data_IF_791466157689
#
_entry.id   IF_791466157689
#
_cell.length_a   1.000
_cell.length_b   1.000
_cell.length_c   1.000
_cell.angle_alpha   90.00
_cell.angle_beta   90.00
_cell.angle_gamma   90.00
#
_symmetry.space_group_name_H-M   'P 1'
#
loop_
_entity.id
_entity.type
_entity.pdbx_description
1 polymer ?
#
# COMPACT_ATOMS: atom_id res chain seq x y z
N UNK A 1 -19.99 13.90 -23.96
CA UNK A 1 -21.16 12.90 -23.72
C UNK A 1 -21.08 13.55 -21.85
N UNK A 2 -21.91 13.59 -21.23
CA UNK A 2 -22.23 13.91 -19.91
C UNK A 2 -23.27 12.94 -19.36
N UNK A 3 -22.97 12.04 -18.30
CA UNK A 3 -24.06 10.63 -17.75
C UNK A 3 -23.78 11.68 -16.25
N UNK A 4 -22.98 12.25 -15.72
CA UNK A 4 -22.91 12.33 -14.52
C UNK A 4 -23.66 13.70 -13.76
N UNK A 5 -23.81 13.85 -12.73
CA UNK A 5 -24.68 15.03 -11.88
C UNK A 5 -23.87 16.60 -11.81
N UNK A 6 -22.81 16.38 -12.86
CA UNK A 6 -22.36 17.93 -13.24
C UNK A 6 -21.34 17.72 -14.84
N UNK A 7 -21.61 19.14 -14.81
CA UNK A 7 -21.31 19.26 -16.75
C UNK A 7 -20.00 19.98 -16.46
N UNK A 8 -18.27 20.03 -17.39
CA UNK A 8 -17.58 21.21 -17.12
C UNK A 8 -17.95 22.47 -17.80
N UNK A 9 -17.67 23.58 -17.09
CA UNK A 9 -17.90 24.78 -17.16
C UNK A 9 -16.49 25.34 -17.95
N UNK A 10 -15.63 25.24 -17.16
CA UNK A 10 -14.24 25.33 -16.91
C UNK A 10 -13.31 25.06 -16.72
N UNK A 11 -12.05 24.74 -17.42
CA UNK A 11 -10.74 24.21 -17.04
C UNK A 11 -9.70 24.99 -17.52
N UNK A 12 -9.23 26.00 -16.27
CA UNK A 12 -7.47 26.72 -16.66
C UNK A 12 -6.87 25.51 -15.36
N UNK A 13 -5.81 25.20 -16.30
CA UNK A 13 -4.40 24.00 -15.71
C UNK A 13 -3.74 25.17 -14.80
N UNK A 14 -3.40 24.34 -13.86
CA UNK A 14 -2.78 24.91 -12.55
C UNK A 14 -3.63 26.01 -11.73
N UNK A 15 -4.55 25.68 -12.26
CA UNK A 15 -5.80 26.71 -11.17
C UNK A 15 -6.63 26.25 -10.48
N UNK A 16 -7.93 25.75 -11.84
CA UNK A 16 -9.13 25.57 -11.70
C UNK A 16 -9.95 25.02 -12.10
N UNK A 17 -10.64 24.15 -11.81
CA UNK A 17 -11.92 23.42 -12.38
C UNK A 17 -13.13 23.69 -11.87
N UNK A 18 -14.25 24.23 -12.98
CA UNK A 18 -15.36 24.82 -12.59
C UNK A 18 -16.83 24.26 -13.46
N UNK A 19 -17.41 23.16 -12.51
CA UNK A 19 -18.72 22.34 -12.79
C UNK A 19 -20.13 22.78 -12.09
N UNK A 20 -20.86 22.76 -13.24
CA UNK A 20 -22.29 23.24 -12.71
C UNK A 20 -23.41 21.72 -12.95
N UNK A 21 -24.41 22.17 -12.09
CA UNK A 21 -25.17 21.01 -11.89
C UNK A 21 -25.67 20.94 -13.45
N UNK A 22 -25.34 19.38 -14.01
CA UNK A 22 -26.73 18.77 -15.43
C UNK A 22 -28.17 18.71 -14.89
N UNK A 23 -28.89 19.34 -15.17
CA UNK A 23 -30.28 19.55 -14.94
C UNK A 23 -30.85 18.08 -15.95
N UNK A 24 -29.99 17.16 -16.63
CA UNK A 24 -30.41 16.30 -17.77
C UNK A 24 -30.12 15.00 -16.32
N UNK A 25 -29.58 15.39 -15.68
CA UNK A 25 -28.97 13.57 -15.02
C UNK A 25 -30.20 13.21 -14.46
N UNK A 26 -30.41 11.71 -14.40
CA UNK A 26 -31.44 11.21 -14.18
C UNK A 26 -31.87 10.92 -12.50
N UNK A 27 -31.27 11.35 -11.49
CA UNK A 27 -31.01 11.75 -10.26
C UNK A 27 -30.78 13.46 -9.86
N UNK A 28 -30.88 14.16 -10.83
CA UNK A 28 -30.69 15.46 -10.14
C UNK A 28 -31.34 16.23 -9.16
N UNK A 29 -32.44 15.79 -8.76
CA UNK A 29 -33.61 16.14 -7.57
C UNK A 29 -32.26 16.04 -6.39
N UNK A 30 -31.75 15.25 -6.44
CA UNK A 30 -30.90 14.53 -5.31
C UNK A 30 -29.83 15.47 -5.42
N UNK A 31 -28.96 16.61 -6.47
CA UNK A 31 -27.95 17.06 -6.65
C UNK A 31 -28.33 18.46 -5.72
N UNK A 32 -27.83 18.65 -4.13
CA UNK A 32 -28.16 19.55 -3.68
C UNK A 32 -27.39 20.85 -4.49
N UNK A 33 -25.72 21.08 -4.59
CA UNK A 33 -24.82 21.55 -4.85
C UNK A 33 -24.99 21.67 -6.15
N UNK A 34 -25.35 23.35 -7.23
CA UNK A 34 -25.53 23.65 -7.93
C UNK A 34 -23.90 23.93 -8.72
N UNK A 35 -22.72 24.61 -7.79
CA UNK A 35 -21.52 24.87 -9.16
C UNK A 35 -20.49 24.13 -7.72
N UNK A 36 -19.14 23.63 -8.44
CA UNK A 36 -18.17 22.94 -8.08
C UNK A 36 -17.23 23.84 -8.28
N UNK A 37 -16.48 24.52 -7.73
CA UNK A 37 -15.21 25.17 -7.63
C UNK A 37 -14.38 24.11 -7.56
N UNK A 38 -13.02 23.64 -7.70
CA UNK A 38 -11.88 22.71 -7.47
C UNK A 38 -10.43 24.00 -7.60
N UNK A 39 -10.06 24.08 -6.62
CA UNK A 39 -8.66 25.08 -6.60
C UNK A 39 -7.47 24.07 -7.06
N UNK A 40 -6.24 24.49 -7.65
CA UNK A 40 -5.45 23.85 -7.44
C UNK A 40 -4.50 24.04 -6.63
N UNK A 41 -3.36 23.31 -5.69
CA UNK A 41 -3.08 22.95 -4.81
C UNK A 41 -1.60 22.04 -5.01
N UNK A 42 -0.90 23.10 -4.76
CA UNK A 42 0.86 22.25 -5.23
C UNK A 42 1.19 21.36 -4.25
N UNK A 43 0.70 21.41 -2.94
CA UNK A 43 1.49 20.36 -1.38
C UNK A 43 2.61 20.92 -1.02
N UNK A 44 2.90 22.11 -1.41
CA UNK A 44 4.15 22.78 -0.90
C UNK A 44 3.70 23.13 0.92
N UNK A 45 2.39 24.12 0.92
CA UNK A 45 2.22 24.80 2.13
C UNK A 45 0.81 24.23 2.71
N UNK A 46 1.17 23.03 3.48
CA UNK A 46 -0.01 22.13 3.92
C UNK A 46 -0.98 23.19 5.01
N UNK A 47 -0.79 24.39 5.48
CA UNK A 47 -1.57 25.16 6.70
C UNK A 47 -2.66 25.74 5.78
N UNK A 48 -2.45 26.04 4.37
CA UNK A 48 -2.82 27.10 3.02
C UNK A 48 -4.45 26.51 3.36
N UNK A 49 -4.90 25.28 3.28
CA UNK A 49 -6.01 25.27 2.76
C UNK A 49 -6.97 25.04 4.20
N UNK A 50 -6.46 24.85 5.25
CA UNK A 50 -7.05 24.71 6.54
C UNK A 50 -7.67 26.61 6.75
N UNK A 51 -6.40 27.32 6.19
CA UNK A 51 -6.34 29.04 6.35
C UNK A 51 -7.41 29.27 5.50
N UNK A 52 -7.49 28.55 4.36
CA UNK A 52 -8.50 29.25 3.39
C UNK A 52 -9.79 28.85 3.67
N UNK A 53 -10.35 27.38 4.43
CA UNK A 53 -11.23 27.13 4.90
C UNK A 53 -11.65 28.01 6.07
N UNK A 54 -10.80 28.43 7.07
CA UNK A 54 -11.34 29.16 8.21
C UNK A 54 -11.59 30.60 7.38
N UNK A 55 -11.54 31.20 6.44
CA UNK A 55 -11.46 32.54 5.71
C UNK A 55 -13.20 32.45 4.86
N UNK A 56 -13.45 31.12 4.79
CA UNK A 56 -14.70 31.04 3.98
C UNK A 56 -14.26 31.12 2.78
N UNK A 57 -13.09 30.80 1.98
CA UNK A 57 -12.62 30.63 0.58
C UNK A 57 -12.95 29.43 0.11
N UNK A 58 -12.90 28.14 1.24
CA UNK A 58 -13.01 27.04 0.73
C UNK A 58 -14.41 26.64 1.59
N UNK A 59 -15.34 25.68 0.71
CA UNK A 59 -16.45 24.67 1.50
C UNK A 59 -15.87 23.53 2.26
N UNK A 60 -14.80 23.14 1.60
CA UNK A 60 -13.93 21.80 2.05
C UNK A 60 -12.67 21.76 1.83
N UNK A 61 -11.96 21.26 2.85
CA UNK A 61 -10.66 21.32 2.56
C UNK A 61 -9.96 19.97 3.45
N UNK A 62 -8.95 19.57 3.10
CA UNK A 62 -8.22 18.64 3.91
C UNK A 62 -7.16 19.14 4.66
N UNK A 63 -7.12 18.32 6.02
CA UNK A 63 -6.70 19.00 7.01
C UNK A 63 -5.08 17.50 7.20
N UNK A 64 -4.16 17.70 7.15
CA UNK A 64 -2.89 17.17 7.21
C UNK A 64 -2.11 16.97 8.42
N UNK A 65 -2.55 16.25 9.46
CA UNK A 65 -2.28 15.77 10.66
C UNK A 65 -0.46 15.61 10.58
N UNK A 66 0.13 15.85 9.93
CA UNK A 66 1.67 15.73 9.76
C UNK A 66 2.54 16.92 9.10
N UNK A 67 1.27 18.01 8.71
CA UNK A 67 1.54 19.34 8.44
C UNK A 67 1.89 20.07 9.57
N UNK A 68 2.65 21.30 9.20
CA UNK A 68 3.05 22.39 10.31
C UNK A 68 1.53 22.96 10.75
N UNK A 69 1.51 23.65 11.81
CA UNK A 69 0.45 23.88 12.46
C UNK A 69 -0.71 23.20 12.50
N UNK A 70 -0.67 21.99 12.61
CA UNK A 70 -1.83 21.14 12.52
C UNK A 70 -2.31 21.27 13.65
N UNK A 71 -1.74 21.07 15.22
CA UNK A 71 -2.14 21.69 16.44
C UNK A 71 -3.11 22.25 16.87
N UNK A 72 -2.86 23.31 16.59
CA UNK A 72 -3.70 24.76 16.53
C UNK A 72 -4.77 24.54 15.14
N UNK A 73 -4.53 24.56 14.19
CA UNK A 73 -5.64 23.80 13.24
C UNK A 73 -6.98 23.03 13.66
N UNK A 74 -6.23 21.81 14.07
CA UNK A 74 -7.45 20.74 14.80
C UNK A 74 -7.93 20.99 16.30
N UNK A 75 -7.26 22.10 16.70
CA UNK A 75 -8.40 22.76 17.98
C UNK A 75 -8.96 24.06 17.25
N UNK A 76 -8.62 24.71 16.74
CA UNK A 76 -9.70 25.47 15.79
C UNK A 76 -10.80 25.18 15.36
N UNK A 77 -10.61 24.01 14.34
CA UNK A 77 -11.82 23.26 13.84
C UNK A 77 -12.25 22.20 13.79
N UNK A 78 -12.15 21.71 15.65
CA UNK A 78 -12.75 20.39 15.83
C UNK A 78 -13.79 20.53 15.51
N UNK A 79 -14.83 20.96 15.63
CA UNK A 79 -16.06 20.91 15.56
C UNK A 79 -16.46 20.39 14.17
N UNK A 80 -15.54 20.64 13.23
CA UNK A 80 -16.01 20.90 11.21
C UNK A 80 -15.03 19.57 11.09
N UNK A 81 -13.91 18.81 11.75
CA UNK A 81 -12.86 17.93 11.39
C UNK A 81 -13.90 16.44 11.74
N UNK A 82 -14.01 15.95 10.09
CA UNK A 82 -14.52 14.59 9.78
C UNK A 82 -13.44 13.79 9.26
N UNK A 83 -13.76 12.63 9.46
CA UNK A 83 -12.96 11.39 8.82
C UNK A 83 -14.02 10.50 7.94
N UNK A 84 -13.22 10.61 6.53
CA UNK A 84 -13.97 9.64 5.90
C UNK A 84 -13.82 8.22 5.85
N UNK A 85 -14.98 7.69 5.92
CA UNK A 85 -15.15 6.15 5.98
C UNK A 85 -13.95 5.45 5.58
N UNK A 86 -13.17 4.26 5.90
CA UNK A 86 -12.49 3.25 5.23
C UNK A 86 -13.03 2.73 3.99
N UNK A 87 -12.65 2.85 2.54
CA UNK A 87 -13.39 2.34 1.30
C UNK A 87 -12.81 1.01 1.41
N UNK A 88 -13.24 0.10 0.36
CA UNK A 88 -12.98 -1.11 0.20
C UNK A 88 -11.67 -1.34 -0.59
N UNK A 89 -10.89 -0.25 -1.13
CA UNK A 89 -9.70 0.09 -1.80
C UNK A 89 -8.52 -0.69 -0.77
N UNK A 90 -7.71 -1.70 -1.33
CA UNK A 90 -6.61 -2.39 0.08
C UNK A 90 -5.18 -1.68 -0.85
N UNK A 91 -4.51 -1.07 0.05
CA UNK A 91 -2.98 -0.88 -0.66
C UNK A 91 -1.89 -1.74 -0.01
N UNK A 92 -1.13 -2.35 -0.52
CA UNK A 92 -0.49 -3.22 -0.10
C UNK A 92 1.03 -2.72 -0.28
N UNK A 93 2.46 -3.82 0.74
CA UNK A 93 3.39 -3.71 -0.36
C UNK A 93 4.22 -4.85 -0.72
N UNK A 94 3.84 -4.47 -2.22
CA UNK A 94 3.97 -6.17 -3.57
C UNK A 94 5.37 -6.41 -3.45
N UNK A 95 5.57 -7.54 -3.79
CA UNK A 95 6.69 -8.46 -3.53
C UNK A 95 7.35 -9.17 -4.68
N UNK A 96 8.33 -8.49 -5.60
CA UNK A 96 8.32 -9.04 -6.70
C UNK A 96 9.29 -10.18 -6.58
N UNK A 97 8.27 -11.43 -7.09
CA UNK A 97 9.15 -12.41 -6.42
C UNK A 97 10.24 -13.02 -8.47
N UNK A 98 10.09 -12.32 -9.25
CA UNK A 98 10.71 -12.39 -10.39
C UNK A 98 11.61 -11.65 -10.91
N UNK A 99 12.39 -10.53 -10.19
CA UNK A 99 13.06 -9.02 -10.74
C UNK A 99 13.89 -9.73 -12.07
N UNK A 100 13.85 -8.75 -12.59
CA UNK A 100 15.20 -9.14 -14.06
C UNK A 100 15.95 -7.62 -13.91
N UNK A 101 15.08 -6.50 -13.70
CA UNK A 101 15.94 -4.94 -13.77
C UNK A 101 16.58 -4.79 -12.45
N UNK A 102 17.83 -4.00 -12.72
CA UNK A 102 18.48 -4.04 -11.36
C UNK A 102 19.82 -2.48 -11.49
N UNK A 103 18.72 -2.01 -12.36
CA UNK A 103 19.50 -0.30 -12.77
C UNK A 103 19.42 0.55 -11.43
N UNK A 104 18.49 0.39 -10.48
CA UNK A 104 17.97 0.97 -9.29
C UNK A 104 18.28 -0.19 -8.00
N UNK A 105 19.40 -0.33 -7.96
CA UNK A 105 19.77 -1.01 -7.08
C UNK A 105 21.05 -0.98 -5.81
N UNK A 106 21.10 -1.31 -4.63
CA UNK A 106 22.36 -1.29 -3.69
C UNK A 106 22.79 -2.67 -4.00
N UNK A 107 22.64 -3.57 -4.75
CA UNK A 107 23.63 -4.37 -4.47
C UNK A 107 24.27 -4.51 -5.89
N UNK A 108 25.37 -4.96 -5.39
CA UNK A 108 27.16 -4.69 -6.25
C UNK A 108 27.69 -6.20 -7.08
N UNK A 109 26.74 -7.16 -6.56
CA UNK A 109 27.31 -8.36 -6.85
C UNK A 109 25.93 -9.58 -7.50
N UNK A 110 26.11 -10.09 -8.30
CA UNK A 110 25.49 -10.64 -8.76
C UNK A 110 24.51 -12.39 -7.28
N UNK A 111 25.60 -12.77 -6.28
CA UNK A 111 25.32 -13.46 -5.44
C UNK A 111 24.34 -12.51 -4.48
N UNK A 112 24.97 -11.47 -4.38
CA UNK A 112 23.74 -10.41 -3.49
C UNK A 112 22.30 -10.47 -4.73
N UNK A 113 22.13 -10.09 -5.54
CA UNK A 113 20.94 -10.47 -6.43
C UNK A 113 20.03 -11.77 -6.15
N UNK A 114 21.25 -13.27 -6.22
CA UNK A 114 20.04 -14.39 -6.19
C UNK A 114 20.03 -14.21 -4.78
N UNK A 115 20.89 -13.84 -3.75
CA UNK A 115 20.43 -14.39 -2.19
C UNK A 115 19.14 -13.45 -1.77
N UNK A 116 18.87 -12.20 -2.48
CA UNK A 116 17.37 -11.42 -2.30
C UNK A 116 16.56 -12.38 -2.46
N UNK A 117 16.74 -12.79 -4.40
CA UNK A 117 15.59 -13.46 -5.36
C UNK A 117 15.34 -14.82 -4.37
N UNK A 118 16.08 -15.54 -3.53
CA UNK A 118 16.04 -16.88 -2.81
C UNK A 118 15.36 -16.42 -1.75
N UNK A 119 15.64 -15.24 -1.19
CA UNK A 119 14.87 -15.01 0.57
C UNK A 119 12.98 -14.44 0.21
N UNK A 120 13.44 -13.57 -0.99
CA UNK A 120 11.93 -13.18 -1.01
C UNK A 120 10.77 -14.24 -1.46
N UNK A 121 11.11 -15.34 -2.22
CA UNK A 121 10.75 -16.87 -2.36
C UNK A 121 10.63 -18.20 -1.77
N UNK A 122 11.23 -17.44 -0.19
CA UNK A 122 10.85 -18.23 0.58
C UNK A 122 9.64 -17.59 1.92
N UNK A 123 8.47 -18.69 1.94
CA UNK A 123 7.41 -18.46 2.83
C UNK A 123 7.89 -17.49 4.09
N UNK A 124 8.59 -18.35 5.03
CA UNK A 124 8.99 -17.95 6.02
C UNK A 124 9.55 -16.76 6.21
N UNK A 125 10.98 -15.95 5.88
CA UNK A 125 11.38 -14.92 4.88
C UNK A 125 10.12 -13.92 4.71
N UNK A 126 9.10 -13.83 3.75
CA UNK A 126 8.12 -13.38 4.11
C UNK A 126 7.20 -13.05 4.75
N UNK A 127 6.71 -13.83 5.67
CA UNK A 127 5.80 -13.75 6.85
C UNK A 127 7.33 -13.05 8.22
N UNK A 128 8.18 -13.43 8.13
CA UNK A 128 9.62 -12.55 8.84
C UNK A 128 9.20 -10.54 8.49
N UNK A 129 9.55 -10.63 7.50
CA UNK A 129 9.11 -8.61 7.29
C UNK A 129 7.76 -8.46 7.66
N UNK A 130 7.00 -9.70 6.90
CA UNK A 130 5.19 -8.88 7.48
C UNK A 130 4.67 -8.73 8.85
N UNK A 131 5.54 -9.75 10.05
CA UNK A 131 5.26 -9.32 11.36
C UNK A 131 6.75 -8.21 11.51
N UNK A 132 7.40 -7.93 11.47
CA UNK A 132 8.23 -7.18 11.59
C UNK A 132 7.64 -5.47 11.17
N UNK A 133 6.84 -5.71 10.12
CA UNK A 133 6.41 -4.23 9.59
C UNK A 133 5.36 -3.70 10.53
N UNK A 134 5.55 -3.11 11.09
CA UNK A 134 4.68 -1.71 12.34
C UNK A 134 3.96 -1.03 10.98
N UNK A 135 2.80 -1.37 10.53
CA UNK A 135 1.98 -0.79 9.85
C UNK A 135 1.43 0.64 10.91
N UNK A 136 1.11 0.77 12.05
CA UNK A 136 0.37 1.89 12.57
C UNK A 136 1.80 2.95 12.42
N UNK A 137 2.86 2.99 12.98
CA UNK A 137 4.23 3.53 12.63
C UNK A 137 3.90 4.07 11.54
N UNK A 138 3.85 3.40 10.12
CA UNK A 138 4.28 3.74 8.63
C UNK A 138 2.88 4.51 8.65
N UNK A 139 1.68 4.31 8.70
CA UNK A 139 0.28 5.10 8.77
C UNK A 139 0.47 6.42 9.08
N UNK A 140 0.88 6.76 10.09
CA UNK A 140 1.22 7.50 11.45
C UNK A 140 1.99 8.66 9.96
N UNK A 141 3.22 8.69 9.53
CA UNK A 141 3.51 9.19 8.91
C UNK A 141 2.59 10.11 7.70
N UNK A 142 1.75 9.51 7.60
CA UNK A 142 0.78 10.07 6.76
C UNK A 142 -0.40 10.97 7.75
N UNK A 143 -0.92 10.41 8.45
CA UNK A 143 -2.38 10.10 9.00
C UNK A 143 -2.10 10.61 10.30
N UNK A 144 -1.39 11.23 10.94
CA UNK A 144 -0.57 11.22 12.32
C UNK A 144 -1.47 10.08 13.23
N UNK A 145 -0.59 10.05 14.51
CA UNK A 145 -1.34 9.21 15.29
C UNK A 145 -3.12 8.47 15.64
N UNK A 146 -3.26 9.91 15.72
CA UNK A 146 -5.07 9.07 15.94
C UNK A 146 -5.67 8.78 14.62
N UNK A 147 -5.13 8.60 13.57
CA UNK A 147 -5.55 8.63 12.20
C UNK A 147 -4.92 7.33 11.93
N UNK A 148 -3.73 7.04 12.63
CA UNK A 148 -3.01 5.83 11.67
C UNK A 148 -3.97 4.72 11.84
N UNK A 149 -4.68 4.44 13.44
CA UNK A 149 -5.16 3.32 13.50
C UNK A 149 -6.66 3.22 12.45
N UNK A 150 -7.35 4.45 11.90
CA UNK A 150 -8.75 4.47 11.06
C UNK A 150 -8.39 3.68 9.73
N UNK A 151 -7.13 3.75 9.43
CA UNK A 151 -6.98 3.06 8.05
C UNK A 151 -6.15 1.99 7.77
N UNK A 152 -5.64 1.25 8.49
CA UNK A 152 -4.58 0.00 9.00
C UNK A 152 -5.48 -0.85 8.62
N UNK A 153 -4.91 -1.77 7.55
CA UNK A 153 -5.93 -2.99 6.92
C UNK A 153 -4.57 -4.46 7.37
N UNK A 154 -5.07 -5.39 8.13
CA UNK A 154 -4.41 -6.44 7.82
C UNK A 154 -4.57 -7.34 6.93
N UNK A 155 -5.82 -7.39 6.36
CA UNK A 155 -6.06 -8.67 5.17
C UNK A 155 -6.15 -7.70 4.03
N UNK A 156 -5.99 -8.17 2.99
CA UNK A 156 -5.52 -7.62 1.36
C UNK A 156 -7.35 -7.59 1.04
N UNK A 157 -8.30 -8.16 1.24
CA UNK A 157 -9.49 -8.21 1.17
C UNK A 157 -10.24 -7.70 2.87
N UNK A 158 -10.79 -6.67 2.37
CA UNK A 158 -11.38 -5.98 3.84
C UNK A 158 -12.15 -7.23 4.57
N UNK A 159 -11.64 -7.40 5.66
CA UNK A 159 -12.59 -8.40 6.80
C UNK A 159 -14.09 -8.39 6.74
N UNK A 160 -14.73 -7.19 6.26
CA UNK A 160 -16.26 -6.64 6.64
C UNK A 160 -16.81 -6.60 5.23
N UNK A 161 -16.02 -7.00 4.26
CA UNK A 161 -16.58 -6.69 2.50
C UNK A 161 -17.35 -7.89 2.06
N UNK A 162 -17.56 -9.07 2.83
CA UNK A 162 -18.66 -9.89 2.77
C UNK A 162 -18.67 -10.37 3.30
N UNK A 163 -20.05 -11.16 3.35
CA UNK A 163 -20.86 -12.55 4.64
C UNK A 163 -21.14 -13.39 3.69
N UNK A 164 -20.93 -14.44 4.66
CA UNK A 164 -21.81 -16.04 4.65
C UNK A 164 -21.91 -16.32 5.65
N UNK A 165 -23.33 -17.13 5.69
CA UNK A 165 -23.80 -17.91 7.29
C UNK A 165 -23.64 -16.95 8.24
N UNK A 166 -23.46 -16.00 8.28
CA UNK A 166 -23.35 -14.88 9.56
C UNK A 166 -22.33 -14.40 9.98
N UNK A 167 -21.08 -14.87 9.77
CA UNK A 167 -19.46 -14.90 9.85
C UNK A 167 -19.04 -13.71 8.58
N UNK A 168 -18.18 -13.11 9.00
CA UNK A 168 -17.92 -12.11 8.37
C UNK A 168 -16.68 -12.78 7.35
N UNK A 169 -15.94 -12.46 5.95
CA UNK A 169 -14.73 -12.67 5.40
C UNK A 169 -13.54 -13.02 6.40
N UNK A 170 -13.42 -11.81 7.22
CA UNK A 170 -12.27 -11.77 8.46
C UNK A 170 -12.54 -12.92 8.92
N UNK A 171 -13.64 -13.42 9.85
CA UNK A 171 -14.16 -14.09 10.83
C UNK A 171 -14.01 -16.14 10.14
N UNK A 172 -13.87 -15.81 8.84
CA UNK A 172 -13.89 -17.05 8.02
C UNK A 172 -11.58 -17.32 7.77
N UNK A 173 -11.69 -15.88 7.27
CA UNK A 173 -9.68 -16.12 7.36
C UNK A 173 -9.18 -16.67 8.57
N UNK A 174 -10.29 -16.25 10.25
CA UNK A 174 -9.14 -16.53 11.28
C UNK A 174 -8.94 -17.39 11.44
N UNK A 175 -10.71 -18.63 11.10
CA UNK A 175 -10.90 -19.47 11.26
C UNK A 175 -10.05 -20.77 10.53
N UNK A 176 -9.68 -20.38 9.76
CA UNK A 176 -8.67 -20.93 8.48
C UNK A 176 -7.15 -20.68 9.04
N UNK A 177 -7.02 -19.13 9.13
CA UNK A 177 -5.23 -19.02 9.68
C UNK A 177 -5.30 -19.64 11.25
N UNK A 178 -6.23 -20.03 12.13
CA UNK A 178 -5.74 -20.32 13.41
C UNK A 178 -5.34 -22.38 12.69
N UNK A 179 -5.96 -23.08 11.52
CA UNK A 179 -5.23 -24.17 11.38
C UNK A 179 -3.82 -24.30 10.83
N UNK A 180 -3.17 -23.17 10.32
CA UNK A 180 -1.81 -23.42 10.17
C UNK A 180 -0.65 -23.29 11.12
N UNK A 181 -1.03 -22.67 12.18
CA UNK A 181 -0.12 -23.23 13.51
C UNK A 181 -0.34 -22.15 14.60
N UNK A 182 0.13 -22.63 15.85
CA UNK A 182 0.11 -21.61 17.00
C UNK A 182 0.39 -20.41 16.82
N UNK A 183 1.55 -20.11 15.89
CA UNK A 183 1.96 -18.56 15.80
C UNK A 183 0.97 -17.74 15.28
N UNK A 184 -0.21 -18.65 14.18
CA UNK A 184 -1.75 -17.70 13.82
C UNK A 184 -2.65 -17.37 15.35
N UNK A 185 -2.35 -17.83 15.93
CA UNK A 185 -3.97 -18.26 16.92
C UNK A 185 -4.16 -17.05 17.79
N UNK A 186 -2.80 -16.02 18.00
CA UNK A 186 -3.19 -14.53 18.64
C UNK A 186 -2.95 -13.38 17.48
N UNK A 187 -3.09 -13.52 16.36
CA UNK A 187 -3.02 -12.38 15.32
C UNK A 187 -4.93 -11.99 15.27
N UNK A 188 -4.66 -10.95 15.40
CA UNK A 188 -5.86 -10.01 15.00
C UNK A 188 -5.84 -9.36 13.69
N UNK A 189 -7.35 -9.90 12.96
CA UNK A 189 -7.24 -9.20 11.30
C UNK A 189 -8.16 -8.49 10.90
N UNK A 190 -9.11 -7.89 12.22
CA UNK A 190 -9.79 -6.82 12.09
C UNK A 190 -9.04 -5.34 11.52
N UNK A 191 -9.76 -4.98 10.80
CA UNK A 191 -9.21 -3.59 10.51
C UNK A 191 -8.84 -2.34 11.71
N UNK A 192 -8.40 -1.24 11.72
CA UNK A 192 -7.64 -0.30 12.73
C UNK A 192 -6.71 -0.99 13.69
N UNK A 193 -6.10 -2.29 13.57
CA UNK A 193 -5.46 -3.00 14.43
C UNK A 193 -4.00 -2.99 13.89
N UNK A 194 -2.79 -2.66 14.86
CA UNK A 194 -1.63 -2.93 14.21
C UNK A 194 -1.34 -4.98 14.50
N UNK A 195 -1.95 -5.64 14.39
CA UNK A 195 -2.64 -6.74 14.35
C UNK A 195 -1.00 -8.00 14.34
N UNK A 196 -0.83 -7.51 12.71
CA UNK A 196 0.18 -8.32 12.41
C UNK A 196 1.97 -8.21 13.17
N UNK A 197 1.75 -6.85 13.60
CA UNK A 197 2.92 -6.69 14.00
C UNK A 197 3.41 -7.47 14.98
N UNK A 198 4.28 -8.06 15.12
CA UNK A 198 5.00 -9.00 16.36
C UNK A 198 6.88 -8.56 16.53
N UNK A 199 7.80 -8.48 16.81
CA UNK A 199 8.65 -8.49 16.65
C UNK A 199 9.80 -9.70 16.87
N UNK A 200 8.94 -10.45 17.82
CA UNK A 200 9.19 -11.95 18.32
C UNK A 200 8.87 -13.19 17.29
N UNK A 201 7.82 -12.96 16.47
CA UNK A 201 7.47 -13.82 15.82
C UNK A 201 8.21 -13.76 14.86
N UNK A 202 8.22 -12.63 14.48
CA UNK A 202 9.39 -11.74 13.40
C UNK A 202 10.90 -12.58 13.42
N UNK A 203 11.41 -12.81 14.45
CA UNK A 203 12.56 -13.53 14.93
C UNK A 203 12.42 -14.68 14.67
N UNK A 204 11.12 -15.38 14.96
CA UNK A 204 11.13 -16.92 14.75
C UNK A 204 10.93 -17.51 13.69
N UNK A 205 9.77 -16.57 12.95
CA UNK A 205 9.78 -16.80 11.51
C UNK A 205 11.49 -16.88 10.39
N UNK A 206 11.99 -15.84 10.65
CA UNK A 206 13.27 -15.52 10.26
C UNK A 206 14.31 -16.59 10.58
N UNK A 207 14.55 -17.14 11.63
CA UNK A 207 15.69 -18.18 12.33
C UNK A 207 15.19 -19.10 11.56
N UNK A 208 13.77 -19.68 11.08
CA UNK A 208 13.71 -20.78 10.02
C UNK A 208 13.98 -20.27 8.84
N UNK A 209 13.63 -19.03 8.13
CA UNK A 209 13.80 -18.78 6.93
C UNK A 209 15.66 -19.15 6.72
N UNK A 210 16.42 -18.51 7.40
CA UNK A 210 17.64 -18.00 8.15
C UNK A 210 18.49 -19.85 7.39
N UNK A 211 18.23 -20.55 8.44
CA UNK A 211 18.47 -22.03 8.20
C UNK A 211 17.96 -22.61 7.03
N UNK A 212 16.97 -22.55 6.35
CA UNK A 212 16.92 -22.87 4.78
C UNK A 212 17.71 -22.32 3.94
N UNK A 213 17.69 -20.59 3.68
CA UNK A 213 18.75 -19.67 3.10
C UNK A 213 19.89 -20.30 2.93
N UNK A 214 20.59 -20.39 4.13
CA UNK A 214 22.24 -20.52 4.30
C UNK A 214 22.21 -22.24 3.94
N UNK A 215 21.42 -23.16 4.04
CA UNK A 215 21.47 -24.50 3.38
C UNK A 215 21.57 -24.54 1.75
N UNK A 216 20.79 -23.10 0.67
CA UNK A 216 20.56 -22.94 -0.29
C UNK A 216 22.15 -22.05 -0.59
N UNK A 217 22.99 -21.79 0.14
CA UNK A 217 23.84 -21.19 0.10
C UNK A 217 23.76 -19.85 -0.40
N UNK A 218 22.81 -19.22 0.85
CA UNK A 218 22.24 -17.54 0.40
C UNK A 218 23.26 -16.68 1.73
N UNK A 219 23.56 -15.53 1.21
CA UNK A 219 24.18 -14.79 1.33
C UNK A 219 23.42 -13.55 2.66
N UNK A 220 23.99 -13.36 3.70
CA UNK A 220 23.50 -12.40 4.79
C UNK A 220 24.27 -11.31 4.59
N UNK A 221 23.80 -10.25 4.73
CA UNK A 221 22.45 -9.79 4.92
C UNK A 221 21.70 -9.41 3.47
N UNK A 222 20.84 -9.74 3.71
CA UNK A 222 19.42 -10.02 2.26
C UNK A 222 19.77 -8.42 2.41
N UNK A 223 19.70 -7.67 1.06
CA UNK A 223 19.64 -6.21 0.79
C UNK A 223 18.41 -6.03 -0.46
N UNK A 224 17.44 -5.36 0.25
CA UNK A 224 16.25 -5.29 -0.22
C UNK A 224 15.57 -3.66 -1.43
N UNK A 225 15.67 -3.35 -2.31
CA UNK A 225 15.56 -2.28 -2.66
C UNK A 225 14.40 -2.20 -2.51
N UNK A 226 13.60 -0.80 -2.50
CA UNK A 226 12.35 -0.18 -2.43
C UNK A 226 12.31 1.16 -2.51
N UNK A 227 12.06 1.25 -3.96
CA UNK A 227 12.10 2.39 -4.61
C UNK A 227 10.70 3.64 -3.69
N UNK A 228 10.87 4.69 -4.19
CA UNK A 228 10.07 5.92 -3.37
C UNK A 228 10.30 7.44 -4.11
N UNK A 229 9.34 8.16 -4.53
CA UNK A 229 9.12 9.13 -5.23
C UNK A 229 9.52 10.29 -4.03
N UNK A 230 10.99 10.87 -4.39
CA UNK A 230 11.82 11.47 -3.99
C UNK A 230 11.47 12.92 -3.56
N UNK A 231 10.34 13.39 -4.30
CA UNK A 231 8.96 14.58 -4.48
C UNK A 231 8.48 15.08 -3.25
N UNK A 232 7.95 13.74 -2.73
CA UNK A 232 6.91 13.34 -1.67
C UNK A 232 7.05 13.10 -0.37
N UNK A 233 7.60 14.08 0.80
CA UNK A 233 8.10 13.53 1.89
C UNK A 233 7.33 12.85 2.64
N UNK A 234 5.76 12.68 2.95
CA UNK A 234 5.44 11.60 3.54
C UNK A 234 5.28 10.42 2.59
N UNK A 235 5.56 10.10 1.47
CA UNK A 235 6.47 8.79 0.75
C UNK A 235 7.27 8.39 1.22
N UNK A 236 8.44 9.22 1.64
CA UNK A 236 9.85 9.22 1.74
C UNK A 236 9.97 8.62 2.90
N UNK A 237 9.14 9.17 4.22
CA UNK A 237 9.10 8.86 5.53
C UNK A 237 8.10 7.57 5.89
N UNK A 238 7.30 7.64 5.16
CA UNK A 238 6.99 6.26 5.30
C UNK A 238 7.67 4.89 5.20
N UNK A 239 8.30 5.13 4.00
CA UNK A 239 9.43 3.47 3.54
C UNK A 239 10.46 4.42 4.89
N UNK A 240 10.76 5.01 5.14
CA UNK A 240 11.98 5.23 5.95
C UNK A 240 11.35 4.59 7.62
N UNK A 241 10.17 4.97 7.71
CA UNK A 241 9.07 4.02 8.93
C UNK A 241 9.52 2.64 8.92
N UNK A 242 9.22 1.90 7.72
CA UNK A 242 9.21 0.57 6.62
C UNK A 242 10.54 0.34 7.39
N UNK A 243 11.84 0.81 6.87
CA UNK A 243 12.75 0.36 7.14
C UNK A 243 13.43 0.15 8.77
N UNK A 244 12.94 0.86 9.32
CA UNK A 244 13.47 0.79 10.38
C UNK A 244 12.41 -0.20 11.20
N UNK A 245 11.47 0.25 11.15
CA UNK A 245 10.65 -1.30 11.87
C UNK A 245 11.11 -2.84 11.59
N UNK A 246 11.41 -2.69 10.26
CA UNK A 246 11.95 -4.73 9.61
C UNK A 246 13.60 -4.22 9.91
N UNK A 247 14.18 -3.33 10.03
CA UNK A 247 15.58 -3.72 10.63
C UNK A 247 16.14 -3.39 12.11
N UNK A 248 15.29 -2.66 12.79
CA UNK A 248 15.24 -3.03 14.36
C UNK A 248 14.63 -4.32 14.56
N UNK A 249 13.39 -5.31 14.54
CA UNK A 249 13.28 -6.16 14.16
C UNK A 249 14.09 -7.68 13.97
N UNK A 250 14.56 -7.12 13.03
CA UNK A 250 15.64 -8.52 12.32
C UNK A 250 17.32 -8.66 12.11
N UNK A 251 17.29 -7.24 12.85
CA UNK A 251 18.95 -6.62 12.70
C UNK A 251 19.32 -6.16 11.24
N UNK A 252 20.17 -5.40 11.44
CA UNK A 252 21.27 -4.75 9.88
C UNK A 252 21.94 -6.17 9.33
N UNK A 253 22.52 -6.88 9.91
CA UNK A 253 23.40 -8.17 10.00
C UNK A 253 22.39 -9.26 9.34
N UNK A 254 21.05 -9.06 9.38
CA UNK A 254 20.47 -10.16 8.34
C UNK A 254 19.99 -9.32 7.31
N UNK A 255 19.37 -8.43 7.68
CA UNK A 255 18.47 -7.76 6.45
C UNK A 255 18.48 -5.86 6.38
N UNK A 256 18.19 -5.77 5.13
CA UNK A 256 18.93 -4.07 4.88
C UNK A 256 17.98 -3.80 3.84
N UNK A 257 17.16 -2.74 3.93
CA UNK A 257 16.30 -2.26 3.23
C UNK A 257 16.68 -0.75 2.64
N UNK A 258 17.07 -0.67 1.40
CA UNK A 258 18.33 -0.01 0.61
C UNK A 258 16.57 0.86 -0.26
N UNK A 259 16.64 1.93 0.20
CA UNK A 259 15.61 3.15 -0.33
C UNK A 259 16.25 3.25 -1.45
N UNK A 260 16.02 3.53 -2.61
CA UNK A 260 16.22 4.06 -3.74
C UNK A 260 14.94 5.21 -4.26
N UNK A 261 15.82 5.94 -3.81
CA UNK A 261 15.16 7.36 -4.26
C UNK A 261 15.05 7.82 -5.44
N UNK A 262 14.23 8.33 -6.07
CA UNK A 262 13.75 8.26 -7.59
C UNK A 262 13.08 9.81 -7.92
N UNK A 263 12.92 9.99 -8.96
CA UNK A 263 11.71 11.27 -9.33
C UNK A 263 10.44 10.57 -9.78
N UNK A 264 9.78 11.24 -9.42
CA UNK A 264 7.97 10.93 -9.81
C UNK A 264 8.03 9.59 -10.79
N UNK A 265 8.14 10.53 -12.11
CA UNK A 265 8.54 10.03 -13.70
C UNK A 265 9.47 8.30 -13.57
N UNK A 266 10.77 8.35 -12.86
CA UNK A 266 11.22 7.41 -12.81
C UNK A 266 10.49 5.97 -12.10
N UNK A 267 9.47 6.74 -10.62
CA UNK A 267 9.45 5.26 -9.85
C UNK A 267 8.47 4.92 -10.45
N UNK A 268 7.47 5.48 -11.66
CA UNK A 268 6.52 4.94 -12.45
C UNK A 268 6.88 4.08 -13.46
N UNK A 269 7.60 4.57 -14.14
CA UNK A 269 8.34 3.73 -15.50
C UNK A 269 9.26 2.63 -14.66
N UNK A 270 9.76 2.75 -13.51
CA UNK A 270 10.08 1.03 -12.72
C UNK A 270 9.06 0.11 -12.07
N UNK A 271 7.55 0.84 -12.01
CA UNK A 271 6.63 0.14 -11.23
C UNK A 271 5.66 0.29 -12.07
N UNK A 272 4.35 0.69 -11.99
CA UNK A 272 3.41 0.98 -12.11
C UNK A 272 3.02 0.68 -14.10
N UNK A 273 3.95 1.77 -14.87
CA UNK A 273 3.76 1.96 -16.07
C UNK A 273 5.23 1.80 -16.96
N UNK A 274 6.07 0.23 -15.93
CA UNK A 274 6.85 -0.67 -16.91
C UNK A 274 6.31 -1.67 -17.61
N UNK A 275 6.68 -1.53 -18.90
CA UNK A 275 6.05 -2.23 -19.77
C UNK A 275 5.78 -3.95 -19.64
N UNK A 276 6.59 -4.15 -19.27
CA UNK A 276 6.58 -5.98 -18.89
C UNK A 276 7.21 -5.94 -17.34
N UNK A 277 7.08 -7.42 -16.87
CA UNK A 277 7.86 -7.40 -15.69
C UNK A 277 9.80 -7.47 -15.85
N UNK A 278 9.86 -7.39 -17.01
CA UNK A 278 11.34 -7.31 -16.90
C UNK A 278 11.71 -5.50 -17.05
N UNK A 279 10.86 -5.15 -17.13
CA UNK A 279 10.87 -3.29 -16.66
C UNK A 279 10.80 -3.10 -15.16
N UNK A 280 10.03 -3.68 -14.47
CA UNK A 280 10.14 -4.31 -13.01
C UNK A 280 11.41 -3.54 -12.17
N UNK A 281 11.87 -2.73 -11.45
CA UNK A 281 12.82 -2.52 -11.29
C UNK A 281 13.07 -2.45 -9.54
N UNK A 282 12.53 -3.07 -8.67
CA UNK A 282 12.31 -3.09 -7.49
C UNK A 282 11.95 -4.35 -6.91
N UNK A 283 12.29 -5.02 -5.92
CA UNK A 283 11.92 -5.75 -4.65
C UNK A 283 10.72 -5.60 -3.74
N UNK A 284 10.66 -5.03 -3.31
CA UNK A 284 9.07 -4.35 -2.62
C UNK A 284 8.98 -3.14 -2.92
N UNK A 285 7.70 -2.60 -3.21
CA UNK A 285 7.26 -1.39 -3.70
C UNK A 285 6.08 -1.30 -2.66
N UNK A 286 5.77 0.12 -2.72
CA UNK A 286 4.63 0.61 -2.01
C UNK A 286 3.95 1.24 -2.99
N UNK A 287 3.43 1.17 -4.03
CA UNK A 287 3.29 1.94 -4.90
C UNK A 287 2.25 1.26 -5.67
N UNK A 288 1.30 0.33 -5.22
CA UNK A 288 0.25 -0.89 -5.05
C UNK A 288 -0.62 -1.25 -4.61
N UNK A 289 -1.63 -1.10 -5.07
CA UNK A 289 -3.55 -1.41 -4.62
C UNK A 289 -4.10 -1.48 -5.65
N UNK A 290 -5.53 -2.05 -5.05
CA UNK A 290 -6.44 -2.65 -5.64
C UNK A 290 -8.01 -1.88 -4.78
N UNK A 291 -8.81 -1.91 -6.05
CA UNK A 291 -10.15 -1.43 -5.66
C UNK A 291 -10.89 -2.44 -6.56
N UNK A 292 -12.30 -2.85 -5.47
CA UNK A 292 -13.17 -3.90 -6.25
C UNK A 292 -13.79 -3.52 -7.40
N UNK A 293 -14.08 -4.18 -8.44
CA UNK A 293 -15.15 -3.78 -9.15
C UNK A 293 -16.55 -4.25 -9.33
N UNK A 294 -16.70 -4.94 -8.48
CA UNK A 294 -17.71 -5.32 -7.86
C UNK A 294 -17.84 -6.26 -6.28
N UNK A 295 -18.89 -6.39 -5.89
CA UNK A 295 -19.19 -7.28 -4.26
C UNK A 295 -19.18 -8.62 -4.75
N UNK A 296 -17.67 -9.11 -4.33
CA UNK A 296 -17.49 -10.46 -4.27
C UNK A 296 -15.65 -10.30 -4.00
N UNK A 297 -15.20 -11.22 -3.27
CA UNK A 297 -14.10 -11.40 -2.67
C UNK A 297 -13.47 -11.49 -3.96
N UNK A 298 -13.57 -12.57 -5.10
CA UNK A 298 -12.82 -12.70 -6.40
C UNK A 298 -12.01 -11.75 -7.02
N UNK A 299 -12.68 -10.59 -7.09
CA UNK A 299 -12.37 -9.50 -7.51
C UNK A 299 -10.97 -9.02 -6.91
N UNK A 300 -10.56 -9.03 -6.07
CA UNK A 300 -9.50 -9.24 -5.54
C UNK A 300 -8.38 -10.31 -5.85
N UNK A 301 -8.43 -11.58 -6.13
CA UNK A 301 -7.64 -12.32 -6.44
C UNK A 301 -7.20 -12.84 -7.80
N UNK A 302 -8.47 -12.18 -8.55
CA UNK A 302 -8.87 -12.57 -10.21
C UNK A 302 -7.64 -11.76 -10.83
N UNK A 303 -7.16 -10.59 -10.12
CA UNK A 303 -5.98 -9.69 -10.73
C UNK A 303 -4.58 -10.14 -10.44
N UNK A 304 -4.61 -11.43 -9.77
CA UNK A 304 -3.25 -12.00 -9.03
C UNK A 304 -3.47 -13.05 -9.54
N UNK A 305 -4.37 -13.75 -10.18
CA UNK A 305 -3.88 -15.12 -11.08
C UNK A 305 -2.98 -15.05 -11.65
N UNK A 306 -2.11 -16.55 -11.41
CA UNK A 306 -0.80 -16.52 -12.14
C UNK A 306 -0.78 -16.87 -13.88
N UNK A 307 -1.73 -17.80 -14.04
CA UNK A 307 -1.54 -17.88 -15.79
C UNK A 307 -2.56 -16.16 -16.67
N UNK A 308 -3.48 -15.64 -15.63
CA UNK A 308 -3.95 -14.31 -16.04
C UNK A 308 -4.46 -13.12 -15.74
N UNK A 309 -4.04 -13.01 -14.77
CA UNK A 309 -4.17 -11.50 -13.76
C UNK A 309 -3.33 -10.65 -14.16
N UNK A 310 -4.06 -9.50 -14.22
CA UNK A 310 -4.01 -8.33 -14.96
C UNK A 310 -2.58 -7.08 -13.96
N UNK A 311 -2.56 -7.40 -12.45
CA UNK A 311 -1.62 -6.23 -11.65
C UNK A 311 -0.87 -7.82 -11.65
N UNK A 312 -0.63 -8.78 -12.02
CA UNK A 312 0.87 -10.10 -11.39
C UNK A 312 2.14 -8.94 -11.65
N UNK A 313 2.12 -8.41 -13.09
CA UNK A 313 3.08 -7.47 -12.46
C UNK A 313 3.51 -6.69 -11.98
N UNK A 314 2.78 -5.59 -11.36
CA UNK A 314 2.91 -4.66 -10.63
C UNK A 314 2.64 -5.02 -8.89
N UNK A 315 2.05 -5.81 -8.74
CA UNK A 315 2.12 -6.73 -7.18
C UNK A 315 3.35 -7.49 -7.05
N UNK A 316 3.91 -8.68 -8.19
CA UNK A 316 4.49 -9.52 -7.64
C UNK A 316 5.86 -9.44 -8.66
N UNK A 317 5.67 -8.72 -9.84
CA UNK A 317 6.93 -8.48 -10.71
C UNK A 317 7.18 -9.71 -11.43
N UNK A 318 5.78 -10.16 -11.99
CA UNK A 318 5.77 -11.79 -13.08
C UNK A 318 4.32 -11.05 -13.78
N UNK A 319 4.96 -11.42 -15.50
CA UNK A 319 3.89 -11.24 -16.53
C UNK A 319 3.53 -12.44 -16.33
N UNK A 320 1.83 -12.82 -16.99
CA UNK A 320 0.98 -13.81 -16.42
C UNK A 320 1.28 -15.02 -17.48
N UNK A 321 1.81 -16.30 -16.74
CA UNK A 321 1.96 -17.43 -17.59
C UNK A 321 1.20 -18.58 -17.19
N UNK A 322 1.13 -19.52 -18.32
CA UNK A 322 0.95 -21.31 -17.63
C UNK A 322 1.84 -21.92 -16.65
N UNK A 323 2.99 -21.26 -16.90
CA UNK A 323 4.11 -21.67 -16.63
C UNK A 323 5.00 -20.71 -15.58
N UNK A 324 4.88 -20.19 -14.72
CA UNK A 324 6.32 -19.30 -14.45
C UNK A 324 6.47 -20.25 -13.08
N UNK A 325 7.81 -20.28 -12.75
CA UNK A 325 8.64 -20.84 -11.86
C UNK A 325 8.78 -20.61 -10.61
N UNK A 326 8.47 -19.08 -10.77
CA UNK A 326 8.41 -18.19 -9.55
C UNK A 326 7.15 -17.91 -8.72
N UNK A 327 6.17 -18.14 -9.28
CA UNK A 327 4.79 -18.32 -9.26
C UNK A 327 4.53 -19.40 -8.76
N UNK A 328 5.38 -20.78 -9.44
CA UNK A 328 4.81 -21.87 -8.77
C UNK A 328 5.55 -22.17 -7.26
N UNK A 329 6.67 -21.63 -6.98
CA UNK A 329 7.44 -21.96 -6.02
C UNK A 329 6.48 -21.36 -4.68
N UNK A 330 5.77 -20.38 -5.10
CA UNK A 330 5.52 -19.86 -4.27
C UNK A 330 3.93 -20.00 -3.88
N UNK A 331 3.31 -21.07 -4.59
CA UNK A 331 2.12 -21.54 -4.39
C UNK A 331 0.75 -20.63 -5.21
N UNK A 332 1.13 -20.26 -6.27
CA UNK A 332 0.44 -19.14 -6.74
C UNK A 332 -0.40 -19.66 -7.96
N UNK A 333 -0.24 -20.78 -8.30
CA UNK A 333 -1.10 -22.14 -9.00
C UNK A 333 -2.11 -22.79 -8.27
N UNK A 334 -1.65 -23.08 -7.15
CA UNK A 334 -2.90 -23.43 -6.11
C UNK A 334 -4.30 -23.06 -5.58
N UNK A 335 -4.15 -21.72 -6.26
CA UNK A 335 -5.48 -20.86 -6.01
C UNK A 335 -6.78 -20.71 -6.83
#
# INVERSE_FOLDING_TARGET
>A
LYNGPYILKSFTSKSSIEMTKNENYWDKDKVYVSDVKLEFYDGQDQSKLAKSFGENALSLAKLFPTGSGYSEQAKEFKDEITYTPQDAASYVIGTNIDRQSYKHTAKKTDEEKQSTKKALLNKDFRQAISFAFNREAYAAQLNGKDGASKIIRNLYIPPTFVQADGKTFGEMVKTQLDTYGDEWKSTKLDDGQNGLFDAKKAKEEFAKAKTALEAEGVKFPIHIDMPVDQTTPSRVQRVQSFKQSVEEALGKENVVIDIQMLSKEDLQNVTLFAPNAAGEDWDLSDNVGWSPDYQDPSTYMDILKASSGENTKTFLGFDPSENNEAAKKVGLYDF
#
